data_IF_045538535947
#
_entry.id   IF_045538535947
#
_cell.length_a   1.000
_cell.length_b   1.000
_cell.length_c   1.000
_cell.angle_alpha   90.00
_cell.angle_beta   90.00
_cell.angle_gamma   90.00
#
_symmetry.space_group_name_H-M   'P 1'
#
loop_
_entity.id
_entity.type
_entity.pdbx_description
1 polymer ?
#
# COMPACT_ATOMS: atom_id res chain seq x y z
N UNK A 1 4.94 66.37 -26.89
CA UNK A 1 4.58 65.38 -25.58
C UNK A 1 4.48 63.97 -26.35
N UNK A 2 4.76 63.09 -26.44
CA UNK A 2 4.40 61.40 -26.93
C UNK A 2 3.43 61.03 -24.90
N UNK A 3 2.03 60.26 -24.90
CA UNK A 3 1.82 59.82 -24.53
C UNK A 3 1.97 58.53 -24.09
N UNK A 4 2.34 57.75 -24.96
CA UNK A 4 2.41 56.31 -25.50
C UNK A 4 3.91 55.35 -25.38
N UNK A 5 4.23 55.50 -23.81
CA UNK A 5 5.28 54.58 -23.14
C UNK A 5 4.53 53.75 -21.80
N UNK A 6 3.60 53.23 -22.56
CA UNK A 6 3.05 51.55 -21.81
C UNK A 6 4.32 50.58 -21.39
N UNK A 7 5.04 50.59 -20.43
CA UNK A 7 5.93 49.94 -19.61
C UNK A 7 5.23 48.72 -19.63
N UNK A 8 5.62 47.28 -20.84
CA UNK A 8 4.86 46.47 -20.85
C UNK A 8 5.29 45.91 -19.25
N UNK A 9 4.40 45.32 -18.50
CA UNK A 9 4.93 44.60 -17.48
C UNK A 9 5.97 43.13 -17.99
N UNK A 10 6.96 43.72 -17.64
CA UNK A 10 8.37 42.29 -17.72
C UNK A 10 7.56 41.20 -17.38
N UNK A 11 7.22 39.78 -17.46
CA UNK A 11 7.02 38.67 -17.69
C UNK A 11 8.35 38.35 -16.25
N UNK A 12 7.26 38.21 -15.44
CA UNK A 12 8.11 37.48 -13.85
C UNK A 12 9.33 36.37 -14.72
N UNK A 13 10.74 36.85 -14.44
CA UNK A 13 11.39 36.16 -14.28
C UNK A 13 11.27 34.43 -13.80
N UNK A 14 11.31 33.54 -14.85
CA UNK A 14 11.22 32.50 -14.64
C UNK A 14 12.26 32.01 -14.23
N UNK A 15 12.50 32.07 -12.84
CA UNK A 15 13.56 31.51 -12.02
C UNK A 15 13.96 29.96 -12.48
N UNK A 16 15.32 29.68 -12.65
CA UNK A 16 15.55 28.23 -13.39
C UNK A 16 14.78 27.34 -12.58
N UNK A 17 14.03 26.76 -12.48
CA UNK A 17 13.42 26.02 -11.28
C UNK A 17 14.27 25.01 -11.22
N UNK A 18 14.61 24.25 -9.80
CA UNK A 18 15.78 22.80 -9.83
C UNK A 18 14.48 21.71 -10.51
N UNK A 19 15.15 21.44 -11.52
CA UNK A 19 14.46 20.44 -12.54
C UNK A 19 14.49 19.25 -11.35
N UNK A 20 13.13 19.00 -10.88
CA UNK A 20 12.68 17.92 -10.12
C UNK A 20 13.51 16.47 -11.13
N UNK A 21 14.28 15.73 -10.63
CA UNK A 21 14.36 14.76 -11.33
C UNK A 21 12.93 13.70 -11.66
N UNK A 22 12.89 14.15 -12.65
CA UNK A 22 11.20 13.46 -13.35
C UNK A 22 11.30 12.08 -13.28
N UNK A 23 11.07 10.97 -12.33
CA UNK A 23 11.45 9.64 -12.53
C UNK A 23 10.21 9.07 -13.98
N UNK A 24 10.21 8.74 -14.92
CA UNK A 24 9.28 8.37 -15.22
C UNK A 24 9.37 6.63 -14.91
N UNK A 25 7.88 6.60 -13.93
CA UNK A 25 7.16 5.21 -13.83
C UNK A 25 6.84 4.70 -14.82
N UNK A 26 6.18 3.47 -14.76
CA UNK A 26 5.70 1.95 -15.46
C UNK A 26 4.25 1.81 -14.61
N UNK A 27 3.64 2.12 -15.05
CA UNK A 27 2.11 1.33 -14.44
C UNK A 27 2.18 0.22 -14.87
N UNK A 28 2.61 -0.87 -13.45
CA UNK A 28 1.99 -2.56 -14.05
C UNK A 28 0.69 -2.39 -13.06
N UNK A 29 -0.18 -3.22 -13.08
CA UNK A 29 -1.56 -3.33 -13.00
C UNK A 29 -0.73 -4.62 -11.66
N UNK A 30 -0.41 -4.23 -10.59
CA UNK A 30 -0.40 -5.07 -9.21
C UNK A 30 -1.34 -4.21 -8.36
N UNK A 31 -2.36 -5.28 -8.30
CA UNK A 31 -3.79 -4.93 -7.60
C UNK A 31 -3.30 -6.10 -6.25
N UNK A 32 -4.09 -5.37 -5.12
CA UNK A 32 -4.15 -5.71 -3.84
C UNK A 32 -4.45 -7.22 -3.86
N UNK A 33 -5.19 -7.43 -2.29
CA UNK A 33 -6.32 -8.23 -2.14
C UNK A 33 -7.51 -7.07 -2.62
N UNK A 34 -8.12 -7.21 -3.64
CA UNK A 34 -9.22 -6.74 -3.97
C UNK A 34 -10.25 -6.98 -3.62
N UNK A 35 -11.38 -5.84 -3.31
CA UNK A 35 -12.77 -6.12 -2.86
C UNK A 35 -13.79 -6.38 -4.36
N UNK A 36 -13.13 -5.73 -5.86
CA UNK A 36 -13.49 -6.32 -6.81
C UNK A 36 -13.75 -7.44 -7.01
N UNK A 37 -15.45 -8.03 -7.32
CA UNK A 37 -15.38 -9.32 -7.26
C UNK A 37 -15.81 -10.19 -8.70
N UNK A 38 -14.76 -9.18 -9.90
CA UNK A 38 -14.80 -9.86 -11.22
C UNK A 38 -13.50 -10.64 -11.39
N UNK A 39 -12.63 -10.93 -10.44
CA UNK A 39 -11.66 -12.22 -10.69
C UNK A 39 -12.28 -13.07 -10.28
N UNK A 40 -12.72 -13.59 -11.61
CA UNK A 40 -12.90 -15.08 -11.57
C UNK A 40 -12.34 -16.39 -11.24
N UNK A 41 -11.13 -15.89 -10.46
CA UNK A 41 -10.12 -16.75 -10.03
C UNK A 41 -10.34 -16.40 -8.67
N UNK A 42 -10.87 -16.71 -7.60
CA UNK A 42 -10.48 -16.84 -6.34
C UNK A 42 -9.64 -16.46 -5.40
N UNK A 43 -8.10 -16.32 -6.18
CA UNK A 43 -6.98 -15.96 -5.67
C UNK A 43 -7.33 -14.76 -5.24
N UNK A 44 -7.04 -14.64 -3.94
CA UNK A 44 -6.13 -13.41 -3.23
C UNK A 44 -5.29 -12.79 -3.67
N UNK A 45 -5.15 -11.40 -4.33
CA UNK A 45 -3.56 -10.92 -4.85
C UNK A 45 -2.37 -11.43 -3.85
N UNK A 46 -1.58 -11.97 -4.39
CA UNK A 46 -0.31 -11.66 -3.49
C UNK A 46 -0.10 -10.94 -2.43
N UNK A 47 -0.56 -9.49 -3.06
CA UNK A 47 -0.27 -8.47 -2.08
C UNK A 47 -1.24 -7.86 -1.64
N UNK A 48 -0.75 -6.96 -0.06
CA UNK A 48 -2.21 -6.67 0.82
C UNK A 48 -1.78 -5.49 0.98
N UNK A 49 -2.86 -4.69 0.68
CA UNK A 49 -2.53 -3.26 1.27
C UNK A 49 -3.66 -3.17 2.14
N UNK A 50 -2.41 -2.49 3.47
CA UNK A 50 -2.93 -2.31 4.97
C UNK A 50 -3.31 -1.09 5.28
N UNK A 51 -3.97 -0.94 6.61
CA UNK A 51 -4.79 0.39 6.18
C UNK A 51 -3.64 1.80 6.63
N UNK A 52 -2.59 0.84 6.95
CA UNK A 52 -0.90 2.19 6.72
C UNK A 52 -1.14 2.85 5.95
N UNK A 53 -1.72 2.14 4.57
CA UNK A 53 -0.78 2.02 3.24
C UNK A 53 0.63 1.35 2.68
N UNK A 54 1.15 0.60 3.85
CA UNK A 54 1.86 -0.11 3.34
C UNK A 54 1.24 -1.53 2.61
N UNK A 55 2.19 -2.00 1.38
CA UNK A 55 1.83 -2.82 0.78
C UNK A 55 2.20 -4.67 1.41
N UNK A 56 1.95 -5.77 1.84
CA UNK A 56 2.65 -6.53 2.43
C UNK A 56 2.19 -7.73 1.58
N UNK A 57 3.54 -8.97 1.64
CA UNK A 57 2.63 -10.10 1.08
C UNK A 57 2.66 -11.37 2.72
N UNK A 58 1.68 -11.95 2.89
CA UNK A 58 1.41 -13.07 3.40
C UNK A 58 2.10 -13.71 3.27
N UNK A 59 2.95 -14.36 4.26
CA UNK A 59 3.78 -15.65 4.17
C UNK A 59 3.06 -17.04 4.66
N UNK A 60 2.39 -16.66 5.26
CA UNK A 60 1.26 -18.11 5.34
C UNK A 60 0.52 -19.07 4.22
N UNK A 61 0.16 -19.91 4.37
CA UNK A 61 -0.14 -20.63 3.60
C UNK A 61 -1.56 -20.40 2.72
N UNK A 62 -2.48 -19.83 3.24
CA UNK A 62 -3.70 -19.73 3.19
C UNK A 62 -4.19 -18.21 2.19
N UNK A 63 -2.77 -17.57 2.82
CA UNK A 63 -3.00 -16.04 2.27
C UNK A 63 -3.92 -15.15 2.24
N UNK A 64 -4.77 -15.53 3.65
CA UNK A 64 -5.95 -15.11 3.84
C UNK A 64 -5.65 -13.30 4.30
N UNK A 65 -7.02 -12.42 4.26
CA UNK A 65 -6.60 -11.09 4.32
C UNK A 65 -6.58 -10.91 6.40
N UNK A 66 -5.87 -10.43 6.70
CA UNK A 66 -6.47 -9.77 8.12
C UNK A 66 -7.42 -8.31 8.23
N UNK A 67 -8.11 -8.26 9.44
CA UNK A 67 -8.22 -7.13 9.58
C UNK A 67 -8.17 -5.62 9.68
N UNK A 68 -6.87 -5.48 9.17
CA UNK A 68 -6.46 -4.36 8.64
C UNK A 68 -5.79 -4.16 7.23
N UNK A 69 -5.87 -5.64 6.31
CA UNK A 69 -6.15 -5.18 4.46
C UNK A 69 -7.49 -4.72 4.59
N UNK A 70 -6.94 -3.56 3.50
CA UNK A 70 -8.18 -2.53 3.08
C UNK A 70 -9.60 -3.35 2.74
N UNK A 71 -8.96 -4.26 1.85
CA UNK A 71 -10.54 -5.04 1.48
C UNK A 71 -11.05 -5.37 2.57
N UNK A 72 -10.74 -6.27 3.97
CA UNK A 72 -11.77 -7.05 5.13
C UNK A 72 -12.32 -5.45 5.45
N UNK A 73 -11.23 -4.38 6.03
CA UNK A 73 -11.97 -3.06 6.50
C UNK A 73 -13.22 -2.61 5.62
N UNK A 74 -13.44 -3.09 4.24
CA UNK A 74 -14.06 -1.98 3.40
C UNK A 74 -15.39 -2.80 3.63
N UNK A 75 -15.03 -4.49 3.49
CA UNK A 75 -16.75 -5.06 3.59
C UNK A 75 -17.40 -5.51 5.00
N UNK A 76 -16.53 -4.78 6.23
CA UNK A 76 -16.72 -5.02 7.25
C UNK A 76 -18.15 -3.54 7.75
N UNK A 77 -17.73 -2.45 7.10
CA UNK A 77 -17.97 -0.96 6.88
C UNK A 77 -20.02 -1.69 6.50
N UNK A 78 -19.40 -2.16 5.43
CA UNK A 78 -20.45 -2.51 4.18
C UNK A 78 -21.42 -3.56 4.73
N UNK A 79 -21.22 -4.64 5.29
CA UNK A 79 -22.43 -5.76 6.35
C UNK A 79 -22.92 -4.99 7.42
N UNK A 80 -22.31 -4.41 8.37
CA UNK A 80 -22.61 -2.85 9.39
C UNK A 80 -23.62 -2.46 9.40
N UNK A 81 -23.54 -1.80 7.82
CA UNK A 81 -24.64 -0.56 7.81
C UNK A 81 -25.38 -1.04 6.65
N UNK A 82 -26.01 -2.78 6.71
CA UNK A 82 -27.45 -3.06 6.65
C UNK A 82 -28.56 -3.15 7.55
N UNK A 83 -28.29 -2.58 8.61
CA UNK A 83 -29.02 -2.33 9.77
C UNK A 83 -29.71 -1.08 10.00
N UNK A 84 -29.58 -0.38 9.14
CA UNK A 84 -30.02 1.18 9.34
C UNK A 84 -29.40 1.89 7.72
N UNK A 85 -30.25 2.83 7.41
CA UNK A 85 -30.78 3.68 6.34
C UNK A 85 -30.14 3.47 5.02
N UNK A 86 -30.54 3.37 3.44
CA UNK A 86 -30.43 3.34 2.70
C UNK A 86 -29.39 4.84 2.62
N UNK A 87 -27.49 4.89 2.29
CA UNK A 87 -27.05 6.21 1.49
C UNK A 87 -27.67 6.50 0.26
N UNK A 88 -28.50 7.60 0.27
CA UNK A 88 -29.13 8.11 -0.87
C UNK A 88 -28.08 8.74 -1.61
N UNK A 89 -27.34 8.10 -2.88
CA UNK A 89 -26.13 8.52 -3.45
C UNK A 89 -26.67 9.77 -3.83
N UNK A 90 -26.43 11.27 -3.57
CA UNK A 90 -26.38 12.60 -3.83
C UNK A 90 -25.64 12.76 -4.83
N UNK A 91 -26.09 12.40 -6.21
CA UNK A 91 -26.11 12.78 -7.58
C UNK A 91 -25.78 14.18 -7.86
N UNK A 92 -24.75 14.93 -7.20
CA UNK A 92 -24.45 16.52 -7.51
C UNK A 92 -25.02 17.12 -9.13
N UNK A 93 -25.00 16.16 -9.75
CA UNK A 93 -24.90 16.62 -11.53
C UNK A 93 -26.55 16.36 -12.06
N UNK A 94 -27.30 16.34 -11.56
CA UNK A 94 -28.81 16.76 -11.74
C UNK A 94 -28.93 18.29 -11.89
N UNK A 95 -28.76 19.17 -12.91
CA UNK A 95 -28.93 20.35 -13.27
C UNK A 95 -28.27 20.36 -14.88
N UNK A 96 -28.97 19.44 -15.71
CA UNK A 96 -28.92 20.16 -17.58
C UNK A 96 -30.43 19.52 -17.86
N UNK A 97 -30.69 20.76 -18.51
CA UNK A 97 -31.68 21.08 -19.36
C UNK A 97 -32.78 19.71 -19.52
N UNK A 98 -34.52 20.18 -19.29
CA UNK A 98 -35.36 19.31 -20.36
C UNK A 98 -36.03 19.51 -21.52
N UNK A 99 -35.30 19.84 -22.51
CA UNK A 99 -35.99 20.28 -24.15
C UNK A 99 -34.66 20.06 -24.94
N UNK A 100 -34.29 18.56 -25.07
CA UNK A 100 -34.21 17.86 -25.96
C UNK A 100 -34.18 16.58 -26.70
N UNK A 101 -35.43 16.71 -27.30
CA UNK A 101 -36.05 15.65 -27.77
C UNK A 101 -35.25 14.79 -28.71
N UNK A 102 -35.53 13.67 -28.62
CA UNK A 102 -35.68 12.75 -29.71
C UNK A 102 -34.60 11.55 -30.11
N UNK A 103 -34.17 10.77 -29.03
CA UNK A 103 -33.32 9.36 -29.46
C UNK A 103 -33.89 8.30 -28.53
N UNK A 104 -34.55 7.53 -29.84
CA UNK A 104 -35.34 6.50 -29.15
C UNK A 104 -33.98 5.21 -28.75
N UNK A 105 -34.43 5.18 -27.13
CA UNK A 105 -33.31 4.60 -25.98
C UNK A 105 -33.95 2.89 -26.47
N UNK A 106 -32.99 2.21 -26.35
CA UNK A 106 -33.24 0.59 -26.25
C UNK A 106 -33.37 0.82 -24.78
N UNK A 107 -33.99 -0.34 -24.25
CA UNK A 107 -33.92 -0.65 -22.95
C UNK A 107 -32.24 -1.34 -22.77
N UNK A 108 -31.70 -1.16 -21.92
CA UNK A 108 -30.07 -0.94 -21.22
C UNK A 108 -30.75 -2.62 -20.69
N UNK A 109 -29.78 -3.44 -20.74
CA UNK A 109 -29.32 -4.46 -20.40
C UNK A 109 -30.44 -4.96 -19.15
N UNK A 110 -30.51 -6.15 -18.57
CA UNK A 110 -30.54 -6.15 -17.11
C UNK A 110 -29.99 -6.24 -16.30
N UNK A 111 -30.00 -5.13 -15.10
CA UNK A 111 -28.74 -5.34 -13.95
C UNK A 111 -28.21 -6.30 -14.17
N UNK A 112 -26.43 -6.71 -14.00
CA UNK A 112 -26.11 -7.88 -13.49
C UNK A 112 -26.29 -8.28 -12.27
N UNK A 113 -26.37 -9.62 -11.92
CA UNK A 113 -26.51 -10.14 -10.21
C UNK A 113 -25.77 -8.66 -9.56
N UNK A 114 -26.28 -8.86 -8.26
CA UNK A 114 -25.25 -7.85 -7.46
C UNK A 114 -24.13 -8.74 -6.70
N UNK A 115 -23.61 -8.25 -7.70
CA UNK A 115 -21.88 -8.83 -7.12
C UNK A 115 -21.89 -9.55 -5.52
N UNK A 116 -21.89 -10.29 -5.08
CA UNK A 116 -21.75 -10.60 -3.50
C UNK A 116 -20.62 -10.84 -3.66
N UNK A 117 -19.98 -9.56 -2.65
CA UNK A 117 -18.95 -9.46 -2.32
C UNK A 117 -18.68 -10.53 -0.96
N UNK A 118 -17.61 -11.62 -1.51
CA UNK A 118 -17.44 -12.49 -0.34
C UNK A 118 -17.06 -12.37 1.47
N UNK A 119 -17.97 -12.31 2.06
CA UNK A 119 -18.02 -12.05 3.29
C UNK A 119 -16.96 -12.79 4.12
N UNK A 120 -16.44 -11.33 4.84
CA UNK A 120 -15.58 -11.51 5.63
C UNK A 120 -15.10 -13.20 6.65
N UNK A 121 -14.40 -14.04 6.61
CA UNK A 121 -14.67 -15.13 7.68
C UNK A 121 -14.95 -14.42 9.43
N UNK A 122 -15.50 -14.79 9.81
CA UNK A 122 -15.50 -15.27 11.25
C UNK A 122 -13.96 -14.41 11.90
N UNK A 123 -12.76 -16.01 11.49
CA UNK A 123 -11.73 -16.11 11.67
C UNK A 123 -10.59 -14.79 10.89
N UNK A 124 -11.16 -14.09 10.24
CA UNK A 124 -10.11 -13.18 9.45
C UNK A 124 -10.33 -11.84 10.34
N UNK A 125 -11.63 -11.68 10.95
CA UNK A 125 -11.92 -10.43 11.96
C UNK A 125 -10.97 -10.10 13.11
N UNK A 126 -10.34 -11.70 13.67
CA UNK A 126 -9.30 -11.96 14.51
C UNK A 126 -7.85 -11.85 13.87
N UNK A 127 -7.72 -11.63 12.47
CA UNK A 127 -6.37 -11.90 12.19
C UNK A 127 -5.99 -10.57 12.10
N UNK A 128 -4.55 -9.82 12.34
CA UNK A 128 -3.67 -8.59 12.13
C UNK A 128 -2.78 -8.95 11.01
N UNK A 129 -2.27 -8.60 10.03
CA UNK A 129 -1.36 -8.43 9.31
C UNK A 129 -0.54 -7.36 10.03
N UNK A 130 0.80 -7.70 10.18
CA UNK A 130 2.08 -7.37 10.47
C UNK A 130 2.36 -6.72 9.75
N UNK A 131 3.14 -5.52 10.23
CA UNK A 131 3.87 -3.90 9.10
C UNK A 131 4.93 -4.21 9.58
N UNK A 132 5.99 -4.67 9.51
CA UNK A 132 7.14 -4.22 9.46
C UNK A 132 8.05 -2.80 9.23
N UNK A 133 7.33 -2.26 8.39
CA UNK A 133 7.78 -0.87 7.45
C UNK A 133 7.26 0.14 8.82
N UNK A 134 6.37 -0.09 9.07
CA UNK A 134 5.24 0.58 10.41
C UNK A 134 6.24 0.64 12.25
N UNK A 135 6.31 -0.65 12.34
CA UNK A 135 6.93 -1.45 13.59
C UNK A 135 8.37 -1.13 13.67
N UNK A 136 9.17 -0.98 12.41
CA UNK A 136 10.51 -1.12 11.60
C UNK A 136 11.66 -2.32 12.80
N UNK A 137 10.78 -2.82 12.59
CA UNK A 137 11.19 -4.50 13.28
C UNK A 137 10.85 -5.88 12.48
N UNK A 138 11.27 -6.38 12.15
CA UNK A 138 11.16 -7.70 11.42
C UNK A 138 10.12 -8.85 12.57
N UNK A 139 9.26 -9.34 11.83
CA UNK A 139 8.07 -9.95 12.60
C UNK A 139 8.61 -11.41 13.73
N UNK A 140 9.53 -12.14 13.08
CA UNK A 140 10.01 -12.96 13.75
C UNK A 140 11.09 -12.44 14.70
N UNK A 141 11.78 -11.11 15.04
CA UNK A 141 12.13 -10.20 16.14
C UNK A 141 11.26 -9.66 17.01
N UNK A 142 9.86 -9.39 16.31
CA UNK A 142 8.78 -8.49 17.12
C UNK A 142 8.37 -9.80 17.95
N UNK A 143 8.17 -11.10 17.77
CA UNK A 143 7.79 -11.91 18.27
C UNK A 143 8.26 -12.43 19.59
N UNK A 144 10.03 -12.00 19.09
CA UNK A 144 10.95 -12.66 20.45
C UNK A 144 10.70 -11.17 21.50
N UNK A 145 10.95 -10.39 20.91
CA UNK A 145 10.63 -9.18 21.71
C UNK A 145 9.59 -8.36 22.93
N UNK A 146 8.42 -9.15 22.01
CA UNK A 146 6.88 -9.31 22.78
C UNK A 146 6.65 -10.48 22.46
N UNK A 147 6.67 -11.51 23.82
CA UNK A 147 6.25 -12.66 24.12
C UNK A 147 4.87 -12.68 24.23
N UNK A 148 4.06 -13.85 24.05
CA UNK A 148 3.01 -13.54 24.48
C UNK A 148 2.89 -13.73 26.49
N UNK A 149 1.75 -13.43 27.21
CA UNK A 149 2.10 -13.25 28.77
C UNK A 149 1.64 -14.32 29.32
N UNK A 150 1.00 -15.13 28.65
CA UNK A 150 0.80 -16.88 29.51
C UNK A 150 1.22 -17.47 28.02
N UNK A 151 2.22 -18.65 28.33
CA UNK A 151 2.54 -19.40 27.52
C UNK A 151 1.81 -20.75 27.31
N UNK A 152 0.61 -21.11 28.30
CA UNK A 152 -0.19 -21.90 28.64
C UNK A 152 -1.75 -21.45 28.24
N UNK A 153 -1.75 -19.71 27.84
CA UNK A 153 -2.78 -19.73 27.85
C UNK A 153 -3.00 -19.34 26.01
N UNK A 154 -2.73 -20.22 25.06
CA UNK A 154 -2.50 -20.54 23.45
C UNK A 154 -4.06 -19.73 23.20
N UNK A 155 -5.26 -19.45 24.18
CA UNK A 155 -6.58 -19.83 23.50
C UNK A 155 -6.97 -18.76 23.93
N UNK A 156 -6.84 -17.81 25.11
CA UNK A 156 -8.12 -17.00 25.94
C UNK A 156 -7.29 -15.42 25.76
N UNK A 157 -6.53 -14.74 25.48
CA UNK A 157 -6.36 -13.55 25.41
C UNK A 157 -5.23 -13.59 24.99
N UNK A 158 -5.34 -13.87 23.54
CA UNK A 158 -3.36 -13.49 22.86
C UNK A 158 -3.09 -11.89 22.57
N UNK A 159 -2.23 -11.59 22.38
CA UNK A 159 -1.99 -10.34 22.01
C UNK A 159 -1.98 -10.47 20.40
N UNK A 160 -2.82 -9.58 19.71
CA UNK A 160 -3.25 -9.67 18.55
C UNK A 160 -2.65 -10.17 17.52
N UNK A 161 -3.81 -11.23 16.95
CA UNK A 161 -3.14 -12.45 16.55
C UNK A 161 -2.36 -12.08 15.21
N UNK A 162 -1.39 -11.42 15.27
CA UNK A 162 -0.33 -10.77 14.08
C UNK A 162 0.61 -11.92 13.39
N UNK A 163 -0.58 -12.04 12.02
CA UNK A 163 -0.50 -12.86 11.24
C UNK A 163 1.62 -12.54 10.06
N UNK A 164 2.35 -13.93 9.79
CA UNK A 164 3.58 -13.41 9.34
C UNK A 164 3.56 -12.50 8.19
N UNK A 165 3.71 -11.66 8.19
CA UNK A 165 3.66 -10.56 6.81
C UNK A 165 5.11 -10.43 6.30
N UNK A 166 5.35 -10.10 5.09
CA UNK A 166 6.76 -9.48 4.31
C UNK A 166 6.18 -8.24 4.07
N UNK A 167 7.41 -6.99 4.41
CA UNK A 167 6.75 -5.64 3.46
C UNK A 167 7.71 -5.94 2.10
N UNK A 168 6.47 -5.34 1.81
CA UNK A 168 6.76 -4.94 -0.12
C UNK A 168 8.61 -4.86 -0.57
N UNK A 169 9.58 -5.16 -0.82
CA UNK A 169 10.84 -5.22 -1.25
C UNK A 169 10.99 -5.46 -2.53
N UNK A 170 12.05 -4.86 -2.74
CA UNK A 170 12.63 -4.77 -4.76
C UNK A 170 13.15 -6.56 -4.84
N UNK A 171 13.65 -7.38 -4.25
CA UNK A 171 13.71 -8.73 -4.30
C UNK A 171 12.14 -9.46 -4.03
N UNK A 172 11.45 -9.00 -3.21
CA UNK A 172 9.92 -9.64 -3.15
C UNK A 172 9.21 -9.13 -4.74
N UNK A 173 9.18 -8.05 -4.91
CA UNK A 173 8.91 -7.83 -6.37
C UNK A 173 9.38 -8.37 -7.71
N UNK A 174 10.76 -8.84 -7.58
CA UNK A 174 11.41 -9.54 -8.23
C UNK A 174 11.08 -10.49 -8.48
N UNK A 175 11.00 -11.69 -7.40
CA UNK A 175 10.41 -13.03 -7.51
C UNK A 175 9.15 -13.08 -7.85
N UNK A 176 8.23 -12.29 -7.03
CA UNK A 176 6.98 -12.75 -7.31
C UNK A 176 6.03 -12.43 -8.82
N UNK A 177 7.18 -11.09 -9.26
CA UNK A 177 6.56 -10.61 -10.48
C UNK A 177 6.76 -10.76 -11.93
N UNK A 178 8.31 -11.41 -11.60
CA UNK A 178 8.88 -11.99 -12.33
C UNK A 178 9.69 -10.84 -13.40
N UNK A 179 10.11 -9.68 -12.91
CA UNK A 179 10.61 -8.61 -12.95
C UNK A 179 11.94 -8.43 -13.05
N UNK A 180 12.76 -7.37 -14.12
CA UNK A 180 14.39 -7.32 -13.72
C UNK A 180 14.34 -5.99 -13.09
N UNK A 181 15.72 -5.25 -12.43
CA UNK A 181 16.01 -4.62 -11.61
C UNK A 181 15.55 -3.03 -12.07
N UNK A 182 15.95 -3.05 -13.34
CA UNK A 182 15.77 -2.15 -14.22
C UNK A 182 14.57 -1.55 -14.15
N UNK A 183 13.25 -2.33 -14.39
CA UNK A 183 12.07 -2.53 -14.49
C UNK A 183 11.30 -1.81 -12.87
N UNK A 184 12.26 -2.17 -11.78
CA UNK A 184 11.47 -2.54 -10.55
C UNK A 184 12.07 -0.75 -10.16
N UNK A 185 13.12 -0.34 -10.90
CA UNK A 185 13.24 1.11 -10.19
C UNK A 185 12.52 2.11 -11.23
N UNK A 186 11.89 1.55 -12.50
CA UNK A 186 10.52 2.07 -13.15
C UNK A 186 9.44 1.88 -13.06
N UNK A 187 9.45 1.01 -11.40
CA UNK A 187 7.92 0.75 -11.17
C UNK A 187 7.40 1.77 -9.61
N UNK A 188 8.74 2.15 -9.43
CA UNK A 188 8.89 2.69 -7.59
C UNK A 188 8.87 4.40 -8.38
N UNK A 189 7.48 4.82 -7.88
CA UNK A 189 7.09 5.90 -7.74
C UNK A 189 7.74 6.66 -6.54
N UNK A 190 8.97 8.12 -6.59
CA UNK A 190 9.60 8.41 -5.89
C UNK A 190 8.77 9.77 -4.75
N UNK A 191 8.34 9.71 -3.85
CA UNK A 191 7.76 10.71 -3.16
C UNK A 191 8.53 11.79 -3.42
N UNK A 192 8.04 12.79 -3.28
CA UNK A 192 8.52 14.79 -3.73
C UNK A 192 7.87 15.42 -2.32
N UNK A 193 8.65 16.28 -1.90
CA UNK A 193 8.28 17.37 -1.27
C UNK A 193 8.01 18.67 -1.64
N UNK A 194 6.41 18.99 -1.66
CA UNK A 194 6.09 19.86 -2.81
C UNK A 194 5.99 21.16 -1.38
N UNK A 195 7.32 21.91 -0.84
CA UNK A 195 6.50 23.41 -0.06
C UNK A 195 5.77 24.21 -0.96
N UNK A 196 5.75 24.36 -2.48
CA UNK A 196 4.93 25.55 -3.28
C UNK A 196 4.09 25.01 -3.97
N UNK A 197 3.75 24.18 -4.31
CA UNK A 197 3.25 23.61 -5.13
C UNK A 197 2.70 24.19 -6.76
N UNK A 198 3.62 25.13 -7.11
CA UNK A 198 3.38 25.93 -7.93
C UNK A 198 3.89 25.32 -9.32
N UNK A 199 4.43 24.21 -9.43
CA UNK A 199 5.53 23.82 -10.46
C UNK A 199 4.77 22.25 -10.84
N UNK A 200 3.90 21.46 -10.50
CA UNK A 200 3.24 20.13 -10.29
C UNK A 200 1.80 20.73 -10.53
N UNK A 201 1.28 20.33 -12.14
CA UNK A 201 -0.32 20.01 -12.09
C UNK A 201 -0.49 19.00 -10.60
N UNK A 202 -1.26 19.15 -10.21
CA UNK A 202 -2.28 18.85 -9.08
C UNK A 202 -2.84 17.67 -9.74
N UNK A 203 -3.51 17.62 -10.85
CA UNK A 203 -3.95 16.62 -11.34
C UNK A 203 -2.85 14.95 -11.52
N UNK A 204 -1.88 15.37 -11.75
CA UNK A 204 -0.87 14.20 -11.45
C UNK A 204 -0.48 13.87 -10.03
N UNK A 205 -0.60 14.79 -8.65
CA UNK A 205 -0.08 14.26 -7.90
C UNK A 205 -1.38 13.42 -7.57
N UNK A 206 -0.54 12.52 -6.77
CA UNK A 206 -1.13 11.59 -5.61
C UNK A 206 -0.58 11.57 -4.46
N UNK A 207 -1.76 11.79 -3.14
CA UNK A 207 -1.39 11.68 -1.76
C UNK A 207 -1.55 10.16 -1.57
N UNK A 208 -0.67 9.07 -1.40
CA UNK A 208 -0.81 7.82 -0.98
C UNK A 208 -1.28 7.87 0.74
N UNK A 209 -1.59 6.70 0.85
CA UNK A 209 -2.38 6.37 1.87
C UNK A 209 -1.36 6.42 2.98
N UNK A 210 -0.14 5.82 2.70
CA UNK A 210 1.30 5.81 3.92
C UNK A 210 1.64 7.36 4.40
N UNK A 211 1.02 8.15 3.39
CA UNK A 211 1.29 9.45 4.10
C UNK A 211 1.97 10.20 2.48
N UNK A 212 2.89 9.57 2.06
CA UNK A 212 3.64 10.26 0.74
C UNK A 212 2.94 11.01 -0.55
N UNK A 213 3.36 11.88 -0.41
CA UNK A 213 2.86 12.13 -2.04
C UNK A 213 3.66 11.86 -3.35
N UNK A 214 3.09 10.80 -4.38
CA UNK A 214 4.00 10.92 -5.36
C UNK A 214 3.31 11.62 -7.02
N UNK A 215 4.09 11.81 -7.54
CA UNK A 215 3.77 12.21 -9.06
C UNK A 215 3.91 11.53 -10.25
N UNK A 216 2.96 11.77 -10.99
CA UNK A 216 2.59 10.51 -11.96
C UNK A 216 3.04 11.34 -13.35
N UNK A 217 3.75 10.74 -14.19
CA UNK A 217 3.85 11.72 -15.39
C UNK A 217 2.62 11.34 -16.30
N UNK A 218 2.06 10.80 -16.93
CA UNK A 218 0.05 10.42 -17.47
C UNK A 218 -0.68 10.83 -15.96
N UNK A 219 -1.51 11.72 -16.62
CA UNK A 219 -2.94 11.82 -15.84
C UNK A 219 -3.27 10.93 -15.59
N UNK A 220 -3.89 9.93 -14.32
CA UNK A 220 -4.69 8.96 -14.56
C UNK A 220 -5.27 9.05 -13.04
N UNK A 221 -6.29 8.52 -13.21
CA UNK A 221 -7.24 7.90 -11.88
C UNK A 221 -6.46 7.83 -11.05
N UNK A 222 -6.72 8.01 -9.40
CA UNK A 222 -6.54 7.31 -7.96
C UNK A 222 -6.58 6.07 -8.56
N UNK A 223 -5.25 5.72 -7.94
CA UNK A 223 -5.34 3.77 -7.33
C UNK A 223 -5.81 3.69 -6.24
N UNK A 224 -5.50 2.55 -5.79
CA UNK A 224 -6.24 1.67 -4.71
C UNK A 224 -5.42 1.98 -3.31
N UNK A 225 -4.13 2.42 -3.50
CA UNK A 225 -3.36 2.72 -2.02
C UNK A 225 -3.34 4.60 -2.20
N UNK A 226 -4.25 5.11 -3.02
CA UNK A 226 -4.26 6.61 -2.82
C UNK A 226 -5.57 6.61 -1.59
N UNK A 227 -5.08 8.06 -0.70
CA UNK A 227 -6.15 8.47 0.47
C UNK A 227 -7.41 9.05 -0.80
N UNK A 228 -8.32 8.91 0.09
CA UNK A 228 -10.04 9.20 -0.52
C UNK A 228 -9.69 10.68 -0.43
N UNK A 229 -10.86 11.43 -1.07
CA UNK A 229 -11.33 13.06 -1.16
C UNK A 229 -11.31 13.26 0.25
N UNK A 230 -10.98 14.93 0.52
CA UNK A 230 -10.55 15.28 -0.40
C UNK A 230 -8.52 15.56 -0.51
N UNK A 231 -8.00 14.78 -0.40
CA UNK A 231 -6.97 14.64 0.34
C UNK A 231 -5.41 14.57 -1.20
N UNK A 232 -6.24 13.56 -1.86
CA UNK A 232 -6.05 13.13 -3.51
C UNK A 232 -6.55 13.99 -4.39
N UNK A 233 -6.09 15.12 -5.20
CA UNK A 233 -6.35 15.78 -5.58
C UNK A 233 -6.65 15.19 -7.27
N UNK A 234 -6.10 14.40 -8.03
CA UNK A 234 -5.79 14.06 -9.01
C UNK A 234 -7.46 12.86 -9.53
N UNK A 235 -8.72 12.82 -8.36
CA UNK A 235 -10.11 12.81 -8.31
C UNK A 235 -10.28 13.77 -8.64
N UNK A 236 -10.42 14.87 -8.60
CA UNK A 236 -11.88 15.95 -9.15
C UNK A 236 -11.74 16.23 -10.81
N UNK A 237 -10.23 15.51 -11.31
CA UNK A 237 -10.44 16.21 -12.14
C UNK A 237 -11.06 15.75 -13.62
N UNK A 238 -10.91 13.98 -13.52
CA UNK A 238 -11.57 13.53 -14.25
C UNK A 238 -12.92 12.43 -14.32
N UNK A 239 -13.80 12.52 -12.77
CA UNK A 239 -14.87 11.88 -12.38
C UNK A 239 -14.78 10.48 -12.76
N UNK A 240 -13.30 10.20 -12.80
CA UNK A 240 -13.11 8.33 -12.92
C UNK A 240 -12.83 7.77 -11.71
N UNK A 241 -13.67 7.04 -11.10
CA UNK A 241 -13.60 6.26 -10.28
C UNK A 241 -12.25 5.86 -10.01
N UNK A 242 -11.91 5.42 -8.69
CA UNK A 242 -10.64 4.11 -7.90
C UNK A 242 -10.04 3.26 -9.33
N UNK A 243 -8.93 3.30 -9.60
CA UNK A 243 -8.71 2.22 -10.43
C UNK A 243 -8.31 0.87 -9.03
N UNK A 244 -8.22 -0.12 -9.77
CA UNK A 244 -7.69 -1.49 -8.83
C UNK A 244 -6.38 -1.41 -8.56
N UNK A 245 -5.44 -1.04 -9.04
CA UNK A 245 -4.32 -1.03 -9.59
C UNK A 245 -3.68 -0.39 -8.15
N UNK A 246 -1.96 -0.76 -7.39
CA UNK A 246 -1.89 0.59 -7.08
C UNK A 246 -0.38 1.07 -7.51
N UNK A 247 0.16 2.19 -6.58
CA UNK A 247 1.17 2.99 -6.78
C UNK A 247 2.33 2.91 -5.90
N UNK A 248 3.25 2.08 -6.30
CA UNK A 248 4.25 1.53 -5.74
C UNK A 248 5.17 2.75 -5.27
N UNK A 249 5.34 3.24 -3.42
CA UNK A 249 5.57 4.18 -3.14
C UNK A 249 7.41 3.25 -2.98
N UNK A 250 8.58 3.80 -3.60
CA UNK A 250 10.09 3.66 -3.68
C UNK A 250 10.38 3.92 -1.70
N UNK A 251 9.58 5.11 -1.30
CA UNK A 251 10.42 5.36 0.28
C UNK A 251 10.25 4.09 0.81
N UNK A 252 8.71 3.63 0.50
CA UNK A 252 7.92 2.63 1.93
C UNK A 252 9.26 1.04 0.93
N UNK A 253 9.19 0.92 -0.13
CA UNK A 253 9.98 -0.27 -0.12
C UNK A 253 11.24 -0.04 -0.23
N UNK A 254 11.96 0.83 -0.38
CA UNK A 254 13.18 1.22 0.61
C UNK A 254 13.47 1.13 2.07
N UNK A 255 12.33 1.60 2.72
CA UNK A 255 11.92 1.34 4.09
C UNK A 255 11.51 -0.18 4.72
N UNK A 256 11.34 -0.74 4.10
CA UNK A 256 10.89 -2.04 3.85
C UNK A 256 12.43 -3.10 3.97
N UNK A 257 13.34 -2.46 2.86
CA UNK A 257 14.52 -3.28 2.87
C UNK A 257 15.43 -2.50 3.66
N UNK A 258 15.70 -1.41 4.45
CA UNK A 258 16.41 -1.00 5.11
C UNK A 258 15.67 -1.65 6.66
N UNK A 259 14.92 -2.37 7.38
CA UNK A 259 14.13 -3.08 8.02
C UNK A 259 15.15 -4.42 8.14
N UNK A 260 15.37 -4.86 7.00
CA UNK A 260 16.37 -6.49 6.84
C UNK A 260 17.47 -5.93 6.95
N UNK A 261 18.08 -5.23 6.56
CA UNK A 261 19.44 -4.60 6.61
C UNK A 261 19.81 -4.66 7.88
N UNK A 262 19.15 -4.05 8.31
CA UNK A 262 19.42 -3.50 10.26
C UNK A 262 19.72 -4.50 11.05
N UNK A 263 18.63 -5.47 10.81
CA UNK A 263 18.68 -7.13 11.53
C UNK A 263 19.39 -7.78 11.18
N UNK A 264 19.96 -8.12 9.68
CA UNK A 264 21.19 -8.63 9.08
C UNK A 264 22.59 -8.35 10.03
N UNK A 265 22.74 -7.24 9.88
CA UNK A 265 24.07 -6.73 10.47
C UNK A 265 24.38 -7.14 12.18
N UNK A 266 22.80 -6.84 12.95
CA UNK A 266 22.78 -7.54 14.21
C UNK A 266 22.93 -8.65 14.51
N UNK A 267 22.43 -9.63 13.63
CA UNK A 267 23.17 -11.12 13.86
C UNK A 267 24.28 -11.31 13.45
N UNK A 268 24.86 -10.48 12.67
CA UNK A 268 26.64 -11.19 12.09
C UNK A 268 27.12 -10.00 13.45
N UNK A 269 26.59 -9.35 14.36
CA UNK A 269 27.36 -8.77 15.42
C UNK A 269 27.24 -9.68 16.72
N UNK A 270 26.33 -10.59 16.72
CA UNK A 270 25.88 -11.17 17.58
C UNK A 270 26.58 -12.53 17.85
N UNK A 271 26.97 -13.22 16.59
CA UNK A 271 28.02 -14.34 15.51
C UNK A 271 29.29 -14.14 16.09
N UNK A 272 29.78 -12.58 16.30
CA UNK A 272 31.31 -12.19 16.21
C UNK A 272 31.49 -12.15 17.45
N UNK A 273 30.62 -12.40 19.01
CA UNK A 273 31.27 -12.01 20.02
C UNK A 273 32.34 -13.42 20.42
N UNK A 274 33.55 -12.80 20.59
CA UNK A 274 33.99 -14.35 21.01
C UNK A 274 34.19 -14.57 22.42
N UNK A 275 33.04 -14.37 23.35
CA UNK A 275 32.28 -15.25 24.46
C UNK A 275 31.78 -16.39 24.06
N UNK A 276 31.14 -15.98 22.86
CA UNK A 276 29.99 -17.04 22.53
C UNK A 276 30.80 -18.63 21.60
N UNK A 277 32.08 -18.09 21.52
CA UNK A 277 33.59 -19.00 20.68
C UNK A 277 34.12 -20.39 21.93
N UNK A 278 33.68 -19.54 23.00
CA UNK A 278 34.22 -20.21 24.36
C UNK A 278 34.16 -21.04 24.78
N UNK A 279 32.30 -21.12 24.69
CA UNK A 279 31.02 -21.87 25.45
C UNK A 279 31.14 -22.93 24.42
N UNK A 280 31.24 -23.12 22.73
CA UNK A 280 31.38 -24.72 22.05
C UNK A 280 32.63 -25.29 22.19
N UNK A 281 33.51 -24.68 22.42
CA UNK A 281 34.70 -25.92 22.88
C UNK A 281 35.13 -26.18 24.04
N UNK A 282 34.20 -25.54 25.08
CA UNK A 282 34.65 -26.09 26.52
C UNK A 282 33.23 -27.37 26.68
N UNK A 283 32.16 -27.15 25.80
CA UNK A 283 30.94 -28.23 25.76
C UNK A 283 31.57 -29.51 25.03
N UNK A 284 32.60 -29.39 24.08
CA UNK A 284 32.82 -30.56 23.62
C UNK A 284 33.95 -30.99 23.88
N UNK A 285 35.28 -30.34 24.66
CA UNK A 285 35.63 -30.77 25.59
C UNK A 285 35.98 -31.80 26.41
N UNK A 286 34.35 -32.04 26.89
CA UNK A 286 34.13 -32.59 28.43
C UNK A 286 33.45 -34.11 28.40
N UNK A 287 33.85 -34.43 26.89
CA UNK A 287 33.03 -35.68 26.50
C UNK A 287 34.40 -37.06 26.64
N UNK A 288 35.49 -36.52 26.04
CA UNK A 288 36.76 -37.10 26.03
C UNK A 288 37.73 -37.57 27.19
N UNK A 289 37.01 -37.65 28.62
CA UNK A 289 37.77 -38.30 29.42
C UNK A 289 37.29 -39.33 30.27
N UNK A 290 36.25 -39.43 30.13
CA UNK A 290 35.51 -40.51 30.52
C UNK A 290 35.40 -42.11 30.19
N UNK A 291 36.99 -42.47 29.76
CA UNK A 291 37.00 -43.89 29.00
C UNK A 291 38.46 -44.33 30.03
N UNK A 292 38.89 -44.51 31.04
CA UNK A 292 39.79 -45.71 31.68
C UNK A 292 38.72 -46.14 32.61
#
# INVERSE_FOLDING_TARGET
MDPDNQTQPQSPVYDEYPIYPFHHYDSIPVEPCSPLANSLANKSGFFHLLRCGHIVVVAEQDGRCGRNCQRASASAYAGGMMGAINPVASDPYRYLDPDLLGTTLTPLSADPPMDVTPTVSETQLDDTLYCEVCQDIPYDRYVIMHPPEDPLNIFTKKPEHFRRCFSLSSELLKSTANIDDERVDRLLCRPFIVRTHRLFNPNNTHVLRCGHEVWCPEIRSCASNCRDEPQCSARVTLGLGKRGDMILCHECVSRAELVYVRYQRLNFMEESTPETIGISEALYGAVADEAD
#
